data_IF_447217007247
#
_entry.id   IF_447217007247
#
_cell.length_a   1.000
_cell.length_b   1.000
_cell.length_c   1.000
_cell.angle_alpha   90.00
_cell.angle_beta   90.00
_cell.angle_gamma   90.00
#
_symmetry.space_group_name_H-M   'P 1'
#
loop_
_entity.id
_entity.type
_entity.pdbx_description
1 polymer ?
#
# COMPACT_ATOMS: atom_id res chain seq x y z
N UNK A 1 -9.62 18.80 3.59
CA UNK A 1 -9.38 17.16 3.05
C UNK A 1 -10.43 16.29 4.31
N UNK A 2 -10.84 15.58 3.90
CA UNK A 2 -11.55 15.22 4.62
C UNK A 2 -10.11 14.23 5.34
N UNK A 3 -10.49 13.64 6.68
CA UNK A 3 -9.33 13.00 7.35
C UNK A 3 -10.09 11.87 7.50
N UNK A 4 -9.39 10.68 7.11
CA UNK A 4 -9.98 9.42 7.16
C UNK A 4 -9.66 8.65 8.66
N UNK A 5 -10.92 8.55 8.94
CA UNK A 5 -10.64 8.98 10.71
C UNK A 5 -10.37 6.89 10.73
N UNK A 6 -9.42 6.28 11.26
CA UNK A 6 -9.17 5.37 11.29
C UNK A 6 -9.04 4.63 12.95
N UNK A 7 -9.92 3.49 12.80
CA UNK A 7 -10.13 2.94 14.11
C UNK A 7 -8.16 2.74 14.97
N UNK A 8 -8.79 2.80 16.59
CA UNK A 8 -7.41 2.63 16.81
C UNK A 8 -6.48 1.10 17.05
N UNK A 9 -7.01 0.29 15.66
CA UNK A 9 -6.78 -1.10 15.39
C UNK A 9 -5.66 -0.90 14.06
N UNK A 10 -5.12 -2.55 14.35
CA UNK A 10 -4.44 -2.75 13.07
C UNK A 10 -5.52 -3.08 12.21
N UNK A 11 -5.05 -2.87 10.85
CA UNK A 11 -6.22 -2.90 9.79
C UNK A 11 -5.54 -3.71 8.61
N UNK A 12 -6.46 -4.82 8.07
CA UNK A 12 -6.63 -5.52 6.88
C UNK A 12 -7.68 -5.68 6.76
N UNK A 13 -7.94 -4.93 5.61
CA UNK A 13 -9.03 -4.74 4.59
C UNK A 13 -9.14 -5.51 3.23
N UNK A 14 -9.84 -6.37 2.49
CA UNK A 14 -9.56 -7.21 1.34
C UNK A 14 -10.91 -6.83 0.69
N UNK A 15 -11.92 -5.94 0.94
CA UNK A 15 -12.92 -5.39 0.45
C UNK A 15 -12.90 -4.14 -0.33
N UNK A 16 -12.46 -4.78 -1.60
CA UNK A 16 -12.44 -3.75 -3.05
C UNK A 16 -13.09 -2.31 -3.09
N UNK A 17 -14.19 -2.39 -2.36
CA UNK A 17 -14.87 -1.25 -2.32
C UNK A 17 -14.43 -0.20 -1.07
N UNK A 18 -14.18 -0.76 0.00
CA UNK A 18 -13.64 -0.15 0.98
C UNK A 18 -11.84 0.69 0.43
N UNK A 19 -11.13 -0.57 0.09
CA UNK A 19 -10.15 -0.04 0.41
C UNK A 19 -9.74 0.80 -1.09
N UNK A 20 -10.81 0.79 -1.97
CA UNK A 20 -11.07 1.87 -3.32
C UNK A 20 -11.08 3.18 -2.78
N UNK A 21 -12.04 3.33 -1.97
CA UNK A 21 -12.49 4.69 -0.98
C UNK A 21 -11.53 5.16 -0.25
N UNK A 22 -10.69 4.40 0.56
CA UNK A 22 -9.61 4.69 1.23
C UNK A 22 -8.48 5.22 0.30
N UNK A 23 -8.01 4.78 -1.06
CA UNK A 23 -7.21 4.84 -1.92
C UNK A 23 -7.89 6.29 -2.73
N UNK A 24 -8.91 6.56 -2.77
CA UNK A 24 -9.06 7.89 -3.18
C UNK A 24 -8.98 8.81 -2.47
N UNK A 25 -10.05 8.77 -1.28
CA UNK A 25 -9.71 9.83 -0.44
C UNK A 25 -8.36 10.16 0.32
N UNK A 26 -7.41 9.21 0.23
CA UNK A 26 -5.75 9.84 0.56
C UNK A 26 -4.77 9.95 -1.20
N UNK A 27 -5.78 10.47 -2.33
CA UNK A 27 -5.41 10.73 -3.43
C UNK A 27 -3.98 9.72 -4.01
N UNK A 28 -4.01 8.46 -3.71
CA UNK A 28 -3.15 7.68 -3.84
C UNK A 28 -3.74 6.81 -4.94
N UNK A 29 -4.83 6.36 -5.18
CA UNK A 29 -5.35 5.49 -6.26
C UNK A 29 -4.56 5.89 -8.04
N UNK A 30 -4.81 6.63 -7.82
CA UNK A 30 -3.62 6.64 -9.05
C UNK A 30 -2.56 6.00 -9.55
N UNK A 31 -1.39 6.03 -8.40
CA UNK A 31 -0.28 4.80 -8.24
C UNK A 31 -0.86 3.49 -8.62
N UNK A 32 -1.55 3.35 -8.87
CA UNK A 32 -2.35 1.81 -9.20
C UNK A 32 -2.63 1.89 -10.50
N UNK A 33 -2.81 2.97 -11.23
CA UNK A 33 -2.93 3.29 -13.03
C UNK A 33 -1.69 2.86 -13.39
N UNK A 34 -0.55 2.86 -13.31
CA UNK A 34 0.55 2.50 -14.70
C UNK A 34 1.13 1.94 -13.51
N UNK A 35 1.18 0.06 -13.49
CA UNK A 35 2.30 -0.38 -13.13
C UNK A 35 4.15 0.67 -13.80
N UNK A 36 4.42 -0.22 -12.70
CA UNK A 36 5.98 -0.23 -12.86
C UNK A 36 6.59 -1.18 -13.74
N UNK A 37 6.45 -2.60 -14.13
CA UNK A 37 6.10 -3.29 -15.02
C UNK A 37 4.63 -3.87 -15.55
N UNK A 38 4.29 -3.79 -16.11
CA UNK A 38 3.06 -4.25 -17.30
C UNK A 38 2.80 -5.68 -16.98
N UNK A 39 3.81 -6.58 -16.70
CA UNK A 39 4.02 -7.97 -16.17
C UNK A 39 3.78 -8.03 -14.65
N UNK A 40 3.77 -7.19 -13.94
CA UNK A 40 3.28 -7.69 -12.62
C UNK A 40 2.05 -8.11 -12.47
N UNK A 41 1.58 -9.03 -11.69
CA UNK A 41 0.52 -9.51 -11.06
C UNK A 41 0.08 -8.42 -9.65
N UNK A 42 1.29 -8.18 -9.05
CA UNK A 42 0.88 -7.51 -7.56
C UNK A 42 1.76 -6.12 -7.50
N UNK A 43 1.18 -5.15 -7.36
CA UNK A 43 1.07 -3.62 -7.37
C UNK A 43 1.31 -2.98 -5.96
N UNK A 44 2.31 -2.48 -5.11
CA UNK A 44 2.30 -2.04 -3.80
C UNK A 44 2.43 -0.64 -3.83
N UNK A 45 1.66 0.45 -2.58
CA UNK A 45 1.84 1.20 -2.49
C UNK A 45 2.11 1.66 -0.98
N UNK A 46 2.79 2.17 -0.46
CA UNK A 46 2.91 2.45 1.07
C UNK A 46 3.05 3.68 1.18
N UNK A 47 1.83 4.48 2.52
CA UNK A 47 1.43 5.49 2.47
C UNK A 47 2.09 6.20 4.14
N UNK A 48 3.15 6.91 4.31
CA UNK A 48 3.78 7.42 5.85
C UNK A 48 3.56 8.58 6.59
N UNK A 49 2.45 9.37 5.46
CA UNK A 49 2.19 10.44 5.85
C UNK A 49 0.55 10.81 6.93
N UNK A 50 0.55 9.29 7.04
CA UNK A 50 -1.01 9.49 7.71
C UNK A 50 -1.28 9.30 9.22
N UNK A 51 -1.55 10.24 9.88
CA UNK A 51 -1.50 10.48 11.01
C UNK A 51 -1.63 9.28 12.29
N UNK A 52 -2.16 8.13 12.14
CA UNK A 52 -2.47 7.32 13.06
C UNK A 52 -1.70 5.90 12.94
N UNK A 53 -1.16 5.69 11.16
CA UNK A 53 -0.88 4.33 10.63
C UNK A 53 0.07 4.42 9.59
N UNK A 54 1.15 3.60 9.72
CA UNK A 54 1.77 3.26 8.34
C UNK A 54 0.94 2.70 7.26
N UNK A 55 0.61 2.62 6.34
CA UNK A 55 -0.40 2.14 5.61
C UNK A 55 0.64 1.63 4.19
N UNK A 56 -0.04 0.15 4.34
CA UNK A 56 0.43 -0.31 2.62
C UNK A 56 -0.75 -0.97 1.87
N UNK A 57 -1.12 -0.54 0.53
CA UNK A 57 -1.90 -0.82 -0.41
C UNK A 57 -1.17 -1.46 -1.29
N UNK A 58 -1.91 -2.97 -1.94
CA UNK A 58 -1.89 -3.64 -2.73
C UNK A 58 -3.14 -3.68 -4.15
N UNK A 59 -2.50 -3.59 -5.01
CA UNK A 59 -3.46 -4.15 -6.39
C UNK A 59 -2.90 -5.52 -6.76
N UNK A 60 -4.07 -6.77 -6.90
CA UNK A 60 -3.75 -7.57 -7.74
C UNK A 60 -4.67 -7.83 -8.52
N UNK A 61 -3.80 -8.24 -9.63
CA UNK A 61 -4.56 -8.32 -11.22
C UNK A 61 -3.90 -9.39 -12.05
N UNK A 62 -4.49 -10.21 -13.10
CA UNK A 62 -3.98 -10.67 -13.95
C UNK A 62 -3.91 -12.45 -13.82
N UNK A 63 -5.09 -12.50 -12.20
CA UNK A 63 -4.98 -13.87 -11.94
C UNK A 63 -6.07 -14.46 -12.41
N UNK A 64 -6.30 -15.94 -12.67
CA UNK A 64 -6.75 -16.76 -13.82
C UNK A 64 -8.25 -16.46 -12.68
N UNK A 65 -8.72 -16.38 -10.91
CA UNK A 65 -9.89 -16.87 -10.55
C UNK A 65 -9.69 -14.86 -10.25
N UNK A 66 -11.34 -14.49 -10.27
CA UNK A 66 -11.34 -13.82 -10.44
C UNK A 66 -11.34 -12.70 -9.14
N UNK A 67 -11.87 -13.97 -8.08
CA UNK A 67 -11.49 -13.48 -6.36
C UNK A 67 -10.08 -13.16 -5.91
N UNK A 68 -9.17 -13.93 -6.95
CA UNK A 68 -7.71 -13.56 -6.68
C UNK A 68 -7.39 -12.20 -7.33
N UNK A 69 -8.42 -11.41 -8.12
CA UNK A 69 -8.04 -10.03 -8.42
C UNK A 69 -8.75 -8.78 -7.39
N UNK A 70 -8.01 -7.87 -7.45
CA UNK A 70 -8.75 -6.56 -6.53
C UNK A 70 -7.95 -5.89 -5.80
N UNK A 71 -8.35 -5.13 -4.67
CA UNK A 71 -7.29 -4.29 -3.96
C UNK A 71 -7.27 -5.00 -2.40
N UNK A 72 -6.24 -4.24 -1.57
CA UNK A 72 -5.80 -4.95 -0.62
C UNK A 72 -5.40 -3.60 0.86
N UNK A 73 -5.56 -3.51 1.49
CA UNK A 73 -4.68 -2.40 2.53
C UNK A 73 -4.63 -3.06 4.07
N UNK A 74 -2.99 -2.77 4.39
CA UNK A 74 -3.06 -3.18 5.21
C UNK A 74 -2.54 -2.08 6.38
N UNK A 75 -2.82 -1.67 7.35
CA UNK A 75 -2.14 -0.69 8.23
C UNK A 75 -2.16 -1.28 9.94
N UNK A 76 -0.66 -0.17 9.79
CA UNK A 76 0.31 -0.55 11.35
C UNK A 76 0.08 0.60 12.22
N UNK A 77 -0.42 0.56 13.29
CA UNK A 77 -0.57 1.93 14.40
C UNK A 77 1.10 2.16 14.40
N UNK A 78 0.88 3.57 14.37
CA UNK A 78 2.57 4.35 14.83
C UNK A 78 2.91 4.20 16.08
N UNK A 79 1.49 4.18 17.11
CA UNK A 79 1.80 4.20 18.79
C UNK A 79 2.19 2.84 18.66
N UNK A 80 2.31 1.87 17.98
CA UNK A 80 3.13 0.16 18.07
C UNK A 80 4.06 -0.09 17.41
N UNK A 81 3.93 0.42 16.19
CA UNK A 81 5.01 0.28 15.48
C UNK A 81 5.75 1.37 14.78
N UNK A 82 7.14 1.09 14.72
CA UNK A 82 8.08 2.24 14.05
C UNK A 82 7.83 1.93 12.90
N UNK A 83 8.35 2.87 11.82
CA UNK A 83 8.36 2.96 10.37
C UNK A 83 9.64 1.92 9.86
N UNK A 84 10.17 1.51 10.39
CA UNK A 84 11.39 0.75 10.32
C UNK A 84 10.74 -0.91 10.70
N UNK A 85 10.03 -0.93 11.50
CA UNK A 85 9.16 -2.42 11.69
C UNK A 85 8.21 -2.56 10.09
N UNK A 86 7.06 -1.35 10.15
CA UNK A 86 6.46 -1.09 8.86
C UNK A 86 6.69 -1.47 8.10
N UNK A 87 7.93 -1.08 7.82
CA UNK A 87 8.87 -1.26 6.03
C UNK A 87 9.54 -2.56 6.09
N UNK A 88 9.51 -3.31 7.39
CA UNK A 88 10.36 -4.85 6.96
C UNK A 88 8.35 -5.48 7.01
N UNK A 89 7.97 -5.58 7.68
CA UNK A 89 6.67 -6.40 7.62
C UNK A 89 6.10 -6.13 5.54
N UNK A 90 6.21 -4.91 5.43
CA UNK A 90 5.84 -4.65 3.80
C UNK A 90 6.59 -5.06 2.70
N UNK A 91 7.97 -4.99 3.07
CA UNK A 91 8.94 -6.11 2.52
C UNK A 91 8.62 -7.08 2.49
N UNK A 92 8.31 -7.85 3.37
CA UNK A 92 8.11 -9.06 3.93
C UNK A 92 7.05 -9.71 2.94
N UNK A 93 5.91 -8.76 2.98
CA UNK A 93 4.67 -9.04 2.03
C UNK A 93 5.44 -8.85 0.77
N UNK A 94 5.97 -7.71 0.16
CA UNK A 94 6.42 -7.34 -1.25
C UNK A 94 6.86 -9.28 -1.82
N UNK A 95 8.22 -9.46 -1.13
CA UNK A 95 8.89 -10.53 -1.22
C UNK A 95 7.96 -12.10 -0.90
N UNK A 96 6.90 -11.93 -0.30
CA UNK A 96 5.88 -13.46 -0.64
C UNK A 96 5.05 -13.79 -1.66
N UNK A 97 5.07 -12.29 -2.39
CA UNK A 97 3.73 -12.01 -3.18
C UNK A 97 4.01 -11.38 -4.42
N UNK A 98 4.85 -10.80 -4.87
CA UNK A 98 5.67 -9.58 -5.69
C UNK A 98 6.62 -10.20 -6.33
N UNK A 99 6.76 -9.70 -7.47
CA UNK A 99 7.93 -9.73 -8.35
C UNK A 99 8.59 -9.10 -8.89
N UNK A 100 9.34 -8.46 -8.64
CA UNK A 100 10.04 -7.43 -8.68
C UNK A 100 9.47 -5.77 -8.68
N UNK A 101 10.07 -5.31 -7.33
CA UNK A 101 10.25 -3.87 -6.73
C UNK A 101 11.31 -3.36 -7.12
N UNK A 102 11.41 -2.76 -8.26
CA UNK A 102 11.84 -1.47 -8.38
C UNK A 102 11.70 -0.66 -7.19
N UNK A 103 12.76 -0.27 -6.42
CA UNK A 103 12.97 0.16 -5.16
C UNK A 103 12.50 1.67 -5.31
N UNK A 104 11.34 1.76 -5.11
CA UNK A 104 10.05 3.29 -5.16
C UNK A 104 9.88 2.38 -3.60
N UNK A 105 10.85 3.21 -2.95
CA UNK A 105 10.97 3.45 -1.42
C UNK A 105 9.63 2.93 -1.14
N UNK A 106 9.11 1.75 -0.57
CA UNK A 106 7.55 1.56 0.56
C UNK A 106 6.81 2.74 1.03
N UNK A 107 7.63 3.37 1.84
CA UNK A 107 7.70 4.85 2.05
C UNK A 107 8.69 5.94 1.42
N UNK A 108 7.81 7.18 1.22
CA UNK A 108 8.97 7.93 0.53
C UNK A 108 9.69 8.53 1.54
N UNK A 109 10.99 8.81 1.39
CA UNK A 109 11.50 9.23 2.30
C UNK A 109 11.50 10.96 2.48
N UNK A 110 11.24 11.65 3.44
CA UNK A 110 11.13 12.61 3.47
C UNK A 110 11.67 13.99 2.78
N UNK A 111 11.08 14.12 1.60
CA UNK A 111 11.14 15.41 0.92
C UNK A 111 12.35 15.09 -0.33
N UNK A 112 12.69 14.03 -0.73
CA UNK A 112 13.78 13.58 -1.49
C UNK A 112 13.01 13.13 -3.41
N UNK A 113 12.94 14.11 -4.35
CA UNK A 113 12.41 13.18 -5.24
C UNK A 113 12.84 12.30 -5.93
N UNK A 114 12.53 11.14 -6.52
CA UNK A 114 13.35 9.95 -7.18
C UNK A 114 14.48 10.86 -7.83
N UNK A 115 15.76 10.33 -7.44
CA UNK A 115 17.16 10.68 -8.38
C UNK A 115 16.82 10.22 -9.82
N UNK A 116 16.76 11.01 -10.79
CA UNK A 116 16.58 10.40 -12.26
C UNK A 116 18.09 9.76 -12.36
#
# INVERSE_FOLDING_TARGET
MATVKFPDEELISFDDTEVKKVLVELGVIHNFSLPPDPRSTVFTYGVDDHPTHWLLFACFRGFKQKSDNGYMMFGWRKKKFTRKQAEGYAQEFVRKHGVSVEKRLLFPQDGKPPQS
#
